data_IF_518487871427
#
_entry.id   IF_518487871427
#
_cell.length_a   1.000
_cell.length_b   1.000
_cell.length_c   1.000
_cell.angle_alpha   90.00
_cell.angle_beta   90.00
_cell.angle_gamma   90.00
#
_symmetry.space_group_name_H-M   'P 1'
#
loop_
_entity.id
_entity.type
_entity.pdbx_description
1 polymer ?
#
# COMPACT_ATOMS: atom_id res chain seq x y z
N UNK A 1 -18.41 5.60 -8.71
CA UNK A 1 -18.19 6.02 -7.50
C UNK A 1 -16.66 6.20 -7.51
N UNK A 2 -16.27 7.39 -7.30
CA UNK A 2 -15.20 7.71 -7.08
C UNK A 2 -14.91 8.01 -5.84
N UNK A 3 -13.52 7.21 -4.92
CA UNK A 3 -13.02 7.10 -3.81
C UNK A 3 -12.29 8.01 -3.99
N UNK A 4 -12.16 9.03 -2.88
CA UNK A 4 -11.24 10.16 -2.60
C UNK A 4 -10.65 9.88 -1.88
N UNK A 5 -9.50 9.28 -1.53
CA UNK A 5 -8.46 9.37 -0.47
C UNK A 5 -7.63 11.04 0.21
N UNK A 6 -8.17 11.05 1.06
CA UNK A 6 -7.63 12.43 1.61
C UNK A 6 -6.88 12.25 3.23
N UNK A 7 -5.34 12.23 2.54
CA UNK A 7 -4.42 12.06 3.71
C UNK A 7 -4.10 13.30 4.81
N UNK A 8 -4.63 12.60 5.63
CA UNK A 8 -4.61 13.89 6.91
C UNK A 8 -2.68 13.65 7.36
N UNK A 9 -2.22 14.65 6.87
CA UNK A 9 -1.22 15.29 7.09
C UNK A 9 -0.96 16.79 7.90
N UNK A 10 -0.33 16.34 9.05
CA UNK A 10 -0.14 17.23 10.58
C UNK A 10 0.87 18.60 9.72
N UNK A 11 0.68 19.40 10.20
CA UNK A 11 1.69 20.72 9.61
C UNK A 11 3.36 20.05 9.25
N UNK A 12 3.96 19.00 10.26
CA UNK A 12 5.27 18.49 10.18
C UNK A 12 5.19 17.48 9.04
N UNK A 13 4.34 17.42 7.97
CA UNK A 13 4.23 16.13 6.73
C UNK A 13 3.72 14.90 7.43
N UNK A 14 3.12 14.73 9.04
CA UNK A 14 3.50 13.69 9.44
C UNK A 14 1.96 13.02 9.43
N UNK A 15 1.73 11.51 9.09
CA UNK A 15 0.00 11.39 9.53
C UNK A 15 0.17 10.09 10.52
N UNK A 16 0.05 10.69 11.63
CA UNK A 16 -0.41 9.55 13.00
C UNK A 16 -1.34 8.04 12.67
N UNK A 17 -1.75 8.11 12.02
CA UNK A 17 -2.89 6.73 11.44
C UNK A 17 -1.77 6.57 10.43
N UNK A 18 -0.58 6.15 9.95
CA UNK A 18 0.10 6.04 8.93
C UNK A 18 1.35 5.37 9.43
N UNK A 19 1.87 4.08 9.58
CA UNK A 19 3.03 3.81 10.13
C UNK A 19 3.45 3.05 8.99
N UNK A 20 4.98 3.14 8.65
CA UNK A 20 5.78 2.79 7.48
C UNK A 20 6.73 1.31 7.68
N UNK A 21 6.84 0.33 7.34
CA UNK A 21 7.23 -0.90 7.72
C UNK A 21 7.90 -1.23 6.46
N UNK A 22 8.83 -1.74 6.00
CA UNK A 22 9.42 -2.18 5.19
C UNK A 22 8.92 -1.74 3.46
N UNK A 23 8.63 -0.51 3.54
CA UNK A 23 8.19 -0.01 2.27
C UNK A 23 6.25 -0.59 2.00
N UNK A 24 5.80 -1.01 3.26
CA UNK A 24 4.58 -1.22 3.07
C UNK A 24 3.61 -0.15 4.42
N UNK A 25 2.70 0.51 4.13
CA UNK A 25 2.30 1.53 5.06
C UNK A 25 1.26 0.64 5.66
N UNK A 26 0.80 0.91 7.26
CA UNK A 26 -0.59 0.50 7.68
C UNK A 26 -1.22 1.48 7.98
N UNK A 27 -2.73 1.84 7.81
CA UNK A 27 -3.71 2.80 8.27
C UNK A 27 -4.47 2.11 9.36
N UNK A 28 -4.34 2.46 10.77
CA UNK A 28 -5.66 1.87 11.30
C UNK A 28 -6.66 3.13 11.51
N UNK A 29 -8.08 2.56 11.16
CA UNK A 29 -9.92 3.16 11.47
C UNK A 29 -9.98 2.99 12.73
N UNK A 30 -9.91 4.21 13.53
CA UNK A 30 -10.22 4.07 14.58
C UNK A 30 -11.71 4.31 15.12
N UNK A 31 -12.26 4.27 14.28
CA UNK A 31 -13.92 4.14 14.50
C UNK A 31 -14.38 2.42 14.31
N UNK A 32 -15.46 1.68 14.79
CA UNK A 32 -15.71 0.41 15.14
C UNK A 32 -15.02 -0.32 15.17
N UNK A 33 -14.85 -1.98 14.55
CA UNK A 33 -13.97 -3.03 15.39
C UNK A 33 -12.35 -2.77 15.09
N UNK A 34 -11.84 -1.66 14.52
CA UNK A 34 -10.75 -1.55 14.58
C UNK A 34 -10.31 -1.98 13.04
N UNK A 35 -10.66 -1.10 12.31
CA UNK A 35 -10.13 -1.81 10.85
C UNK A 35 -8.41 -1.27 10.79
N UNK A 36 -7.69 -2.13 9.70
CA UNK A 36 -6.11 -1.77 9.15
C UNK A 36 -6.55 -1.82 7.80
N UNK A 37 -5.80 -1.00 7.35
CA UNK A 37 -5.92 -1.20 5.82
C UNK A 37 -4.80 -1.04 5.39
N UNK A 38 -3.93 -1.96 4.31
CA UNK A 38 -2.27 -2.23 4.22
C UNK A 38 -2.46 -1.62 2.50
N UNK A 39 -0.86 -0.36 2.55
CA UNK A 39 -0.91 -0.11 1.18
C UNK A 39 0.61 0.62 0.86
N UNK A 40 1.09 0.30 -0.24
CA UNK A 40 2.31 0.70 -0.55
C UNK A 40 2.27 2.36 -1.65
N UNK A 41 3.63 3.12 -1.48
CA UNK A 41 3.86 4.09 -2.66
C UNK A 41 4.39 3.78 -3.50
N UNK A 42 3.55 4.12 -4.45
CA UNK A 42 5.02 3.57 -6.04
C UNK A 42 4.62 4.91 -6.70
N UNK A 43 6.12 5.28 -6.54
CA UNK A 43 6.34 6.77 -6.98
C UNK A 43 4.96 8.19 -6.87
N UNK A 44 4.50 8.87 -7.14
CA UNK A 44 3.19 10.01 -6.82
C UNK A 44 1.78 9.07 -6.42
N UNK A 45 1.78 7.61 -7.32
CA UNK A 45 0.71 6.90 -7.69
C UNK A 45 0.63 6.02 -5.99
N UNK A 46 -0.85 6.15 -5.40
CA UNK A 46 -1.12 5.16 -3.84
C UNK A 46 -1.65 4.17 -4.73
N UNK A 47 -1.11 2.92 -4.18
CA UNK A 47 -1.23 1.45 -4.58
C UNK A 47 -1.80 0.87 -3.02
N UNK A 48 -3.23 0.73 -3.03
CA UNK A 48 -3.89 0.12 -2.19
C UNK A 48 -3.86 -0.99 -2.38
N UNK A 49 -2.97 -2.25 -1.53
CA UNK A 49 -3.26 -3.96 -1.96
C UNK A 49 -4.33 -4.27 -0.75
N UNK A 50 -5.30 -4.62 -1.02
CA UNK A 50 -6.74 -4.34 -0.40
C UNK A 50 -6.70 -6.31 0.67
N UNK A 51 -5.70 -6.36 1.42
CA UNK A 51 -5.63 -6.88 2.31
C UNK A 51 -6.50 -5.91 3.47
N UNK A 52 -7.35 -6.22 4.34
CA UNK A 52 -8.11 -5.95 5.21
C UNK A 52 -8.95 -6.21 6.11
N UNK A 53 -7.96 -5.84 7.17
CA UNK A 53 -8.69 -6.95 8.57
C UNK A 53 -9.26 -6.25 9.55
N UNK A 54 -9.70 -6.93 10.75
CA UNK A 54 -9.86 -6.54 12.22
C UNK A 54 -8.64 -6.56 12.91
N UNK A 55 -8.76 -5.93 14.49
CA UNK A 55 -7.11 -6.01 14.78
C UNK A 55 -6.66 -7.93 15.19
N UNK A 56 -8.06 -8.66 15.11
CA UNK A 56 -7.66 -9.93 15.76
C UNK A 56 -6.96 -10.75 14.33
N UNK A 57 -6.86 -10.14 13.01
CA UNK A 57 -6.39 -11.09 12.15
C UNK A 57 -4.87 -10.43 11.45
N UNK A 58 -4.57 -9.28 12.52
CA UNK A 58 -3.38 -8.35 11.91
C UNK A 58 -2.10 -9.57 11.02
N UNK A 59 -1.52 -10.25 11.78
CA UNK A 59 -0.40 -11.18 11.38
C UNK A 59 -0.85 -11.40 10.20
N UNK A 60 -1.86 -12.21 9.93
CA UNK A 60 -1.63 -12.93 8.43
C UNK A 60 -2.19 -12.02 7.35
N UNK A 61 -2.93 -10.72 7.86
CA UNK A 61 -3.12 -9.96 6.94
C UNK A 61 -2.34 -9.04 6.41
N UNK A 62 -1.02 -8.93 7.37
CA UNK A 62 -0.14 -8.30 7.22
C UNK A 62 0.99 -9.27 6.30
N UNK A 63 1.36 -10.80 6.59
CA UNK A 63 1.86 -11.47 5.74
C UNK A 63 1.54 -11.56 4.42
N UNK A 64 0.21 -11.69 4.11
CA UNK A 64 -0.38 -11.68 2.91
C UNK A 64 0.01 -10.38 2.30
N UNK A 65 0.14 -9.20 2.58
CA UNK A 65 0.21 -7.60 2.04
C UNK A 65 1.65 -7.74 1.54
N UNK A 66 2.81 -8.32 2.79
CA UNK A 66 4.00 -8.33 1.97
C UNK A 66 4.58 -9.03 0.85
N UNK A 67 3.71 -10.27 1.09
CA UNK A 67 3.54 -11.16 -0.46
C UNK A 67 3.17 -10.30 -1.99
N UNK A 68 1.94 -9.94 -1.57
CA UNK A 68 1.38 -8.79 -2.93
C UNK A 68 2.25 -7.87 -2.69
N UNK A 69 2.99 -7.16 -2.40
CA UNK A 69 4.09 -5.95 -2.31
C UNK A 69 5.41 -6.19 -3.25
N UNK A 70 5.88 -7.84 -2.69
CA UNK A 70 6.51 -8.10 -3.59
C UNK A 70 6.61 -8.94 -4.85
N UNK A 71 5.00 -9.32 -4.98
CA UNK A 71 5.17 -9.58 -6.51
C UNK A 71 4.65 -8.36 -6.76
N UNK A 72 4.23 -7.69 -6.66
CA UNK A 72 3.96 -6.11 -7.39
C UNK A 72 5.20 -5.66 -8.24
N UNK A 73 6.40 -5.58 -7.15
CA UNK A 73 7.69 -5.38 -7.30
C UNK A 73 8.41 -5.87 -8.88
N UNK A 74 8.34 -7.22 -8.47
CA UNK A 74 8.33 -8.00 -9.74
C UNK A 74 8.17 -8.32 -10.86
N UNK A 75 6.35 -8.02 -10.62
CA UNK A 75 5.74 -7.40 -11.46
C UNK A 75 5.78 -6.38 -12.47
N UNK A 76 5.97 -5.25 -12.08
CA UNK A 76 6.60 -4.22 -12.19
C UNK A 76 8.05 -4.05 -13.22
N UNK A 77 9.11 -4.22 -12.80
CA UNK A 77 10.48 -4.82 -13.17
C UNK A 77 10.23 -5.36 -14.51
N UNK A 78 9.76 -6.51 -14.25
CA UNK A 78 9.63 -7.49 -15.78
C UNK A 78 8.53 -6.53 -16.63
N UNK A 79 7.72 -5.28 -15.95
CA UNK A 79 6.94 -4.74 -17.43
C UNK A 79 7.44 -3.24 -17.89
N UNK A 80 8.32 -2.78 -17.19
CA UNK A 80 9.38 -1.85 -17.04
C UNK A 80 10.66 -2.58 -18.36
N UNK A 81 11.24 -3.28 -17.61
CA UNK A 81 12.07 -4.63 -19.05
C UNK A 81 11.46 -4.51 -20.04
N UNK A 82 10.13 -5.09 -20.37
CA UNK A 82 9.49 -5.00 -21.82
C UNK A 82 8.84 -3.98 -22.52
N UNK A 83 8.47 -3.07 -21.88
CA UNK A 83 8.56 -1.38 -22.66
C UNK A 83 10.18 -0.81 -23.28
N UNK A 84 10.76 -0.97 -22.62
CA UNK A 84 12.09 -0.73 -23.01
C UNK A 84 12.81 -1.29 -24.14
N UNK A 85 12.55 -2.59 -24.36
CA UNK A 85 13.15 -3.39 -25.38
C UNK A 85 11.72 -2.67 -26.79
N UNK A 86 11.07 -2.81 -26.26
CA UNK A 86 10.11 -2.59 -27.49
C UNK A 86 10.01 -0.89 -28.39
N UNK A 87 10.85 -0.20 -28.04
CA UNK A 87 11.72 1.28 -28.24
C UNK A 87 12.81 1.27 -28.96
N UNK A 88 13.58 -0.03 -29.20
CA UNK A 88 15.16 0.10 -29.68
C UNK A 88 14.49 -1.29 -30.90
N UNK A 89 13.46 -1.40 -31.28
CA UNK A 89 13.39 -2.38 -32.60
C UNK A 89 12.48 -1.55 -33.65
#
# INVERSE_FOLDING_TARGET
MAIKVEEYIREEASNPYKQWFDGLGEYVIDWGPGYRIYLAKDGDMLIVLFGGGTKRGQQRDLDRAKGLLAEYKVRKKIMAAKSSRKQKG
#
